data_IF_444492585755
#
_entry.id   IF_444492585755
#
_cell.length_a   1.000
_cell.length_b   1.000
_cell.length_c   1.000
_cell.angle_alpha   90.00
_cell.angle_beta   90.00
_cell.angle_gamma   90.00
#
_symmetry.space_group_name_H-M   'P 1'
#
loop_
_entity.id
_entity.type
_entity.pdbx_description
1 polymer ?
#
# COMPACT_ATOMS: atom_id res chain seq x y z
N UNK A 1 31.31 6.05 -6.53
CA UNK A 1 30.01 6.06 -7.96
C UNK A 1 28.49 5.87 -7.76
N UNK A 2 27.89 5.55 -6.77
CA UNK A 2 26.62 5.74 -6.24
C UNK A 2 25.67 7.36 -6.92
N UNK A 3 26.48 8.64 -6.79
CA UNK A 3 25.88 9.08 -7.81
C UNK A 3 26.61 9.60 -9.34
N UNK A 4 27.08 8.30 -9.87
CA UNK A 4 27.23 8.80 -10.98
C UNK A 4 26.24 8.31 -11.93
N UNK A 5 26.05 8.26 -13.31
CA UNK A 5 25.21 8.47 -13.77
C UNK A 5 25.31 6.67 -14.50
N UNK A 6 23.94 6.25 -14.21
CA UNK A 6 24.26 4.62 -14.62
C UNK A 6 24.38 4.30 -16.06
N UNK A 7 24.06 5.14 -16.62
CA UNK A 7 24.41 4.80 -17.99
C UNK A 7 25.92 5.07 -18.37
N UNK A 8 26.49 5.83 -17.74
CA UNK A 8 27.93 6.34 -17.95
C UNK A 8 28.62 5.00 -16.94
N UNK A 9 28.44 4.52 -15.87
CA UNK A 9 29.02 3.29 -15.55
C UNK A 9 29.23 2.26 -16.18
N UNK A 10 27.63 1.88 -17.09
CA UNK A 10 27.71 0.91 -18.07
C UNK A 10 28.74 0.66 -19.17
N UNK A 11 28.91 2.43 -19.82
CA UNK A 11 29.86 2.17 -20.63
C UNK A 11 30.98 2.04 -20.25
N UNK A 12 31.35 2.15 -19.49
CA UNK A 12 32.96 2.12 -18.61
C UNK A 12 33.16 0.74 -17.93
N UNK A 13 32.34 0.09 -18.20
CA UNK A 13 32.42 -1.20 -17.67
C UNK A 13 33.59 -2.32 -17.54
N UNK A 14 33.84 -2.24 -18.78
CA UNK A 14 35.55 -2.68 -18.58
C UNK A 14 36.67 -2.37 -17.75
N UNK A 15 36.57 -1.18 -17.19
CA UNK A 15 37.22 -0.58 -15.92
C UNK A 15 37.38 -1.47 -14.65
N UNK A 16 36.32 -2.59 -14.71
CA UNK A 16 35.94 -3.07 -13.26
C UNK A 16 35.89 -4.74 -13.43
N UNK A 17 36.76 -5.26 -14.31
CA UNK A 17 36.88 -6.98 -14.55
C UNK A 17 36.61 -7.94 -13.37
N UNK A 18 36.50 -7.42 -12.01
CA UNK A 18 35.86 -8.54 -11.13
C UNK A 18 34.76 -7.98 -10.84
N UNK A 19 34.00 -7.13 -11.03
CA UNK A 19 32.53 -6.88 -10.60
C UNK A 19 31.47 -7.44 -11.46
N UNK A 20 30.48 -7.74 -10.87
CA UNK A 20 29.53 -8.06 -11.29
C UNK A 20 28.55 -6.54 -11.96
N UNK A 21 28.99 -6.44 -13.03
CA UNK A 21 28.73 -5.11 -13.66
C UNK A 21 26.66 -4.96 -13.63
N UNK A 22 26.05 -5.90 -14.13
CA UNK A 22 24.33 -5.84 -13.98
C UNK A 22 24.25 -5.90 -12.81
N UNK A 23 24.43 -6.47 -11.99
CA UNK A 23 24.18 -6.77 -10.29
C UNK A 23 24.47 -5.52 -9.70
N UNK A 24 25.40 -4.38 -10.01
CA UNK A 24 26.18 -3.20 -9.24
C UNK A 24 25.34 -2.11 -10.02
N UNK A 25 25.30 -1.91 -11.25
CA UNK A 25 24.38 -0.84 -11.95
C UNK A 25 22.95 -1.18 -11.60
N UNK A 26 21.85 -2.07 -11.25
CA UNK A 26 20.66 -2.33 -10.41
C UNK A 26 20.37 -2.03 -9.37
N UNK A 27 22.01 -2.23 -8.29
CA UNK A 27 22.17 -1.50 -6.98
C UNK A 27 22.28 -0.21 -7.19
N UNK A 28 22.92 0.25 -7.61
CA UNK A 28 23.07 1.83 -8.28
C UNK A 28 21.94 2.96 -8.41
N UNK A 29 21.27 2.39 -9.14
CA UNK A 29 19.63 2.50 -9.65
C UNK A 29 18.82 2.57 -8.67
N UNK A 30 18.80 1.03 -8.29
CA UNK A 30 17.67 1.33 -7.08
C UNK A 30 18.09 2.13 -5.75
N UNK A 31 19.25 2.27 -5.62
CA UNK A 31 19.49 2.88 -4.64
C UNK A 31 19.24 4.85 -4.77
N UNK A 32 19.50 5.66 -5.85
CA UNK A 32 19.39 6.27 -6.44
C UNK A 32 18.02 6.57 -6.32
N UNK A 33 17.23 5.74 -6.81
CA UNK A 33 15.55 6.11 -6.58
C UNK A 33 15.09 5.96 -4.96
N UNK A 34 15.72 5.24 -4.63
CA UNK A 34 15.29 4.89 -3.08
C UNK A 34 15.92 6.34 -2.31
N UNK A 35 17.04 6.86 -2.88
CA UNK A 35 16.75 8.25 -1.81
C UNK A 35 16.17 9.66 -2.18
N UNK A 36 14.86 9.24 -2.83
CA UNK A 36 13.94 9.96 -3.26
C UNK A 36 12.17 9.04 -2.54
N UNK A 37 12.14 7.87 -2.76
CA UNK A 37 11.34 7.28 -2.79
C UNK A 37 11.05 6.42 -1.26
N UNK A 38 12.25 6.14 -1.03
CA UNK A 38 12.16 5.23 0.74
C UNK A 38 14.12 5.90 1.12
N UNK A 39 13.96 6.97 1.66
CA UNK A 39 15.06 7.92 2.36
C UNK A 39 15.53 6.86 3.83
N UNK A 40 14.65 6.18 4.52
CA UNK A 40 15.03 5.03 5.62
C UNK A 40 16.04 4.09 4.59
N UNK A 41 15.65 3.50 3.54
CA UNK A 41 16.28 2.15 3.41
C UNK A 41 17.66 2.60 2.64
N UNK A 42 17.44 3.76 2.05
CA UNK A 42 19.04 4.51 1.36
C UNK A 42 19.98 4.79 2.46
N UNK A 43 19.37 5.46 3.50
CA UNK A 43 20.45 5.85 5.00
C UNK A 43 20.79 4.33 5.08
N UNK A 44 20.20 3.40 5.18
CA UNK A 44 20.49 1.98 5.57
C UNK A 44 21.61 1.19 4.96
N UNK A 45 22.63 1.08 5.66
CA UNK A 45 23.69 0.02 4.61
C UNK A 45 23.64 -1.07 4.35
N UNK A 46 23.95 -1.24 3.26
CA UNK A 46 23.98 -3.27 2.72
C UNK A 46 22.30 -3.08 2.24
N UNK A 47 21.19 -2.58 2.21
CA UNK A 47 20.30 -2.80 1.51
C UNK A 47 20.37 -3.53 -0.08
N UNK A 48 19.59 -4.60 -0.23
CA UNK A 48 19.39 -5.05 -1.26
C UNK A 48 18.17 -4.34 -2.27
N UNK A 49 18.65 -3.84 -3.31
CA UNK A 49 17.31 -3.16 -4.64
C UNK A 49 16.90 -4.70 -5.43
N UNK A 50 15.56 -4.62 -6.10
CA UNK A 50 15.41 -5.34 -7.32
C UNK A 50 15.42 -4.80 -8.09
N UNK A 51 15.07 -5.65 -9.15
CA UNK A 51 14.72 -5.24 -10.82
C UNK A 51 13.91 -3.75 -10.74
N UNK A 52 14.62 -2.83 -11.73
CA UNK A 52 14.06 -1.08 -11.83
C UNK A 52 12.20 -1.08 -11.95
N UNK A 53 11.67 -2.23 -12.31
CA UNK A 53 10.18 -1.97 -11.98
C UNK A 53 9.49 -2.30 -11.05
N UNK A 54 10.07 -3.23 -10.00
CA UNK A 54 10.04 -3.58 -8.53
C UNK A 54 9.81 -2.07 -7.61
N UNK A 55 11.12 -1.60 -8.05
CA UNK A 55 10.89 0.17 -7.34
C UNK A 55 10.03 0.83 -7.70
N UNK A 56 10.08 0.51 -9.14
CA UNK A 56 9.06 1.98 -9.22
C UNK A 56 7.80 1.12 -8.83
N UNK A 57 7.01 -0.10 -9.00
CA UNK A 57 5.94 -0.36 -8.41
C UNK A 57 5.47 -0.50 -6.78
N UNK A 58 6.68 -0.50 -6.04
CA UNK A 58 6.98 -0.38 -4.84
C UNK A 58 6.38 1.24 -4.13
N UNK A 59 5.43 0.94 -2.67
CA UNK A 59 5.08 2.15 -2.58
C UNK A 59 6.53 3.32 -1.80
N UNK A 60 6.04 4.42 -1.57
CA UNK A 60 7.01 5.03 -1.26
C UNK A 60 6.55 5.15 0.29
N UNK A 61 7.92 5.91 1.00
CA UNK A 61 8.26 5.85 2.65
C UNK A 61 7.00 6.54 2.97
N UNK A 62 6.34 7.79 2.59
CA UNK A 62 5.16 8.24 3.03
C UNK A 62 4.19 7.82 3.03
N UNK A 63 3.73 6.94 1.76
CA UNK A 63 2.52 6.29 1.17
C UNK A 63 2.40 4.44 2.27
N UNK A 64 4.08 3.65 2.87
CA UNK A 64 3.81 2.97 3.75
C UNK A 64 3.91 3.41 5.53
N UNK A 65 4.46 4.44 5.27
CA UNK A 65 4.27 4.97 6.89
C UNK A 65 2.80 5.37 7.21
N UNK A 66 1.96 5.47 6.56
CA UNK A 66 0.58 6.30 6.32
C UNK A 66 -0.53 4.80 6.70
N UNK A 67 0.33 3.34 5.40
CA UNK A 67 -0.52 2.34 5.79
C UNK A 67 -0.13 1.77 7.21
N UNK A 68 1.30 1.71 7.74
CA UNK A 68 1.57 1.58 9.08
C UNK A 68 0.59 2.22 10.32
N UNK A 69 0.15 3.55 10.03
CA UNK A 69 -0.37 4.73 10.51
C UNK A 69 -1.81 3.55 11.14
N UNK A 70 -2.61 3.56 9.78
CA UNK A 70 -4.01 2.84 9.71
C UNK A 70 -3.76 1.39 10.77
N UNK A 71 -3.02 0.83 9.94
CA UNK A 71 -3.09 -0.64 10.72
C UNK A 71 -2.40 -0.60 11.67
N UNK A 72 -1.81 0.21 13.08
CA UNK A 72 -1.42 0.55 14.30
C UNK A 72 -2.69 0.59 15.13
N UNK A 73 -3.90 1.09 14.31
CA UNK A 73 -5.36 1.68 15.05
C UNK A 73 -6.13 -0.10 15.40
N UNK A 74 -5.23 -0.94 13.81
CA UNK A 74 -6.62 -2.45 13.93
C UNK A 74 -6.00 -3.05 14.59
N UNK A 75 -4.37 -3.28 15.03
CA UNK A 75 -3.71 -3.95 15.22
C UNK A 75 -3.77 -4.04 16.77
N UNK A 76 -4.26 -5.04 17.95
CA UNK A 76 -4.12 -5.05 18.88
C UNK A 76 -2.76 -5.41 19.74
N UNK A 77 -2.71 -5.34 20.75
CA UNK A 77 -1.21 -5.82 21.74
C UNK A 77 -1.10 -7.47 21.66
N UNK A 78 -0.40 -8.12 21.13
CA UNK A 78 0.18 -9.55 20.84
C UNK A 78 -0.64 -9.95 19.97
N UNK A 79 -1.76 -9.17 18.88
CA UNK A 79 -2.46 -9.54 18.08
C UNK A 79 -1.38 -10.19 16.48
N UNK A 80 -1.82 -10.56 15.45
CA UNK A 80 -0.68 -11.09 14.65
C UNK A 80 -1.39 -10.05 12.77
N UNK A 81 -0.13 -9.98 12.01
CA UNK A 81 -0.06 -9.35 11.26
C UNK A 81 -0.15 -10.11 10.34
N UNK A 82 -0.57 -10.16 9.15
CA UNK A 82 -0.19 -11.15 7.64
C UNK A 82 -0.02 -10.43 6.26
N UNK A 83 0.78 -10.12 5.61
CA UNK A 83 1.15 -9.36 4.26
C UNK A 83 0.75 -10.25 3.67
N UNK A 84 -0.04 -10.93 2.49
CA UNK A 84 -0.52 -11.64 1.60
C UNK A 84 0.07 -11.49 -0.10
N UNK A 85 0.87 -10.28 -0.01
CA UNK A 85 1.18 -10.43 -1.20
C UNK A 85 2.72 -9.17 -0.72
N UNK A 86 3.08 -9.38 -0.58
CA UNK A 86 4.79 -9.03 0.40
C UNK A 86 5.42 -7.62 -0.53
N UNK A 87 5.99 -8.25 -2.17
CA UNK A 87 6.49 -7.88 -2.92
C UNK A 87 7.85 -7.10 -2.57
N UNK A 88 8.28 -6.38 -2.79
CA UNK A 88 9.35 -6.01 -2.16
C UNK A 88 9.87 -5.66 -0.30
N UNK A 89 8.44 -6.01 0.28
CA UNK A 89 8.05 -5.92 1.58
C UNK A 89 8.47 -4.07 2.31
N UNK A 90 8.63 -3.01 1.29
CA UNK A 90 8.11 -1.77 2.15
C UNK A 90 7.26 -1.73 3.14
N UNK A 91 5.73 -1.77 2.53
CA UNK A 91 4.84 -1.62 3.17
C UNK A 91 4.93 -2.59 4.64
N UNK A 92 5.22 -3.72 4.47
CA UNK A 92 5.47 -4.88 5.47
C UNK A 92 6.56 -4.26 6.28
N UNK A 93 7.61 -3.83 5.67
CA UNK A 93 8.76 -3.46 7.00
C UNK A 93 8.00 -1.96 7.98
N UNK A 94 7.45 -1.16 7.29
CA UNK A 94 6.95 0.26 8.09
C UNK A 94 5.89 -0.70 8.96
N UNK A 95 5.32 -1.35 9.27
CA UNK A 95 4.33 -2.37 9.55
C UNK A 95 5.17 -2.67 10.96
N UNK A 96 5.72 -3.94 10.66
CA UNK A 96 6.89 -4.53 11.37
C UNK A 96 7.80 -3.34 12.47
N UNK A 97 7.48 -2.48 12.06
CA UNK A 97 8.63 -1.59 13.23
C UNK A 97 7.36 -0.73 14.34
N UNK A 98 6.17 -1.28 14.19
CA UNK A 98 5.26 -0.71 15.11
C UNK A 98 5.58 -1.11 16.44
N UNK A 99 5.51 -0.26 17.64
CA UNK A 99 5.63 -0.75 18.64
C UNK A 99 4.84 -1.46 19.45
N UNK A 100 4.57 -2.37 18.74
CA UNK A 100 3.91 -3.78 19.44
C UNK A 100 4.42 -5.12 19.58
N UNK A 101 3.87 -5.92 20.66
CA UNK A 101 4.29 -7.72 20.81
C UNK A 101 3.49 -8.08 19.96
N UNK A 102 2.80 -7.69 18.55
CA UNK A 102 2.44 -9.07 17.73
C UNK A 102 3.42 -9.37 16.81
N UNK A 103 2.45 -10.46 16.17
CA UNK A 103 3.20 -11.18 15.26
C UNK A 103 3.23 -10.64 13.68
N UNK A 104 3.98 -10.91 13.19
CA UNK A 104 4.44 -10.07 11.14
C UNK A 104 4.53 -11.12 10.78
N UNK A 105 4.19 -11.87 9.89
CA UNK A 105 3.87 -12.64 8.51
C UNK A 105 4.33 -11.93 7.46
N UNK A 106 5.06 -11.93 6.65
CA UNK A 106 5.15 -11.63 5.25
C UNK A 106 5.05 -12.87 4.00
N UNK A 107 4.31 -12.83 3.49
CA UNK A 107 4.53 -14.00 2.09
C UNK A 107 4.09 -13.05 0.62
N UNK A 108 5.30 -13.96 -0.02
CA UNK A 108 5.53 -13.42 -1.73
C UNK A 108 5.81 -14.68 -1.84
N UNK A 109 5.21 -15.11 -3.01
CA UNK A 109 5.81 -16.54 -4.29
C UNK A 109 7.12 -16.35 -4.58
N UNK A 110 7.52 -14.82 -5.38
CA UNK A 110 8.77 -14.71 -5.82
C UNK A 110 9.91 -15.22 -4.80
N UNK A 111 10.80 -16.33 -5.07
CA UNK A 111 11.83 -16.94 -3.95
C UNK A 111 13.00 -15.53 -4.01
N UNK A 112 13.17 -15.06 -4.95
CA UNK A 112 14.12 -14.44 -5.47
C UNK A 112 13.98 -12.74 -3.89
N UNK A 113 12.50 -12.22 -4.27
CA UNK A 113 11.83 -11.25 -3.54
C UNK A 113 12.08 -11.89 -1.97
N UNK A 114 11.28 -13.02 -1.82
CA UNK A 114 11.45 -13.07 -0.26
C UNK A 114 13.14 -13.18 0.10
N UNK A 115 14.13 -13.91 -0.61
CA UNK A 115 15.37 -13.59 0.02
C UNK A 115 15.82 -12.46 0.08
N UNK A 116 15.53 -12.04 -0.77
CA UNK A 116 15.61 -9.78 -0.64
C UNK A 116 15.15 -8.99 0.57
N UNK A 117 14.14 -9.33 1.02
CA UNK A 117 13.36 -9.40 1.57
C UNK A 117 14.12 -9.83 3.00
N UNK A 118 14.24 -10.79 3.39
CA UNK A 118 14.40 -11.22 4.50
C UNK A 118 16.10 -10.87 4.47
N UNK A 119 16.74 -10.69 3.82
CA UNK A 119 17.84 -10.46 4.14
C UNK A 119 17.74 -8.52 4.32
N UNK A 120 16.94 -7.50 3.84
CA UNK A 120 16.99 -6.34 4.08
C UNK A 120 15.94 -6.14 5.35
N UNK A 121 14.95 -6.98 6.05
CA UNK A 121 14.20 -6.76 6.86
C UNK A 121 15.18 -7.13 8.25
N UNK A 122 16.21 -7.88 7.96
CA UNK A 122 17.45 -8.18 9.13
C UNK A 122 18.26 -6.72 9.34
N UNK A 123 18.84 -6.24 8.13
CA UNK A 123 19.56 -4.96 8.15
C UNK A 123 18.49 -3.63 8.73
N UNK A 124 17.32 -4.04 8.61
CA UNK A 124 16.17 -2.88 9.31
C UNK A 124 16.05 -2.89 10.58
N UNK A 125 16.59 -4.15 11.63
CA UNK A 125 16.27 -4.39 12.42
C UNK A 125 14.76 -5.06 13.33
N UNK A 126 14.48 -5.56 12.20
CA UNK A 126 13.31 -6.62 11.65
C UNK A 126 13.50 -7.97 12.36
N UNK A 127 13.83 -8.77 13.41
CA UNK A 127 14.05 -10.16 13.57
C UNK A 127 13.40 -10.75 14.09
N UNK A 128 11.90 -10.39 14.61
CA UNK A 128 11.07 -11.54 14.69
C UNK A 128 9.87 -11.25 13.89
N UNK A 129 10.48 -11.38 12.81
CA UNK A 129 9.31 -11.48 10.92
C UNK A 129 9.38 -12.45 10.97
N UNK A 130 8.25 -13.82 10.30
CA UNK A 130 8.09 -14.54 9.92
C UNK A 130 8.21 -14.47 8.26
N UNK A 131 9.30 -14.57 7.39
CA UNK A 131 8.94 -14.85 5.54
C UNK A 131 8.46 -15.91 5.35
N UNK A 132 7.66 -16.52 4.69
CA UNK A 132 6.94 -17.53 3.78
C UNK A 132 6.81 -17.04 2.40
N UNK A 133 7.68 -18.24 1.72
CA UNK A 133 7.89 -18.44 0.48
C UNK A 133 6.90 -18.95 -0.26
N UNK A 134 5.44 -18.47 -0.42
CA UNK A 134 4.36 -19.13 -1.13
C UNK A 134 3.56 -18.31 -1.65
N UNK A 135 2.35 -18.92 -2.22
CA UNK A 135 1.22 -18.14 -2.93
C UNK A 135 0.30 -17.91 -2.01
N UNK A 136 -0.16 -16.66 -1.49
CA UNK A 136 -0.64 -15.91 -0.76
C UNK A 136 -2.10 -16.30 -0.40
N UNK A 137 -2.88 -16.93 -1.56
CA UNK A 137 -3.88 -17.91 -1.43
C UNK A 137 -3.98 -19.13 -0.90
N UNK A 138 -3.17 -19.99 -1.40
CA UNK A 138 -2.37 -21.22 -0.63
C UNK A 138 -1.69 -20.72 1.03
N UNK A 139 -1.43 -19.87 1.23
CA UNK A 139 -1.13 -19.36 2.63
C UNK A 139 -2.79 -19.05 3.28
N UNK A 140 -3.36 -18.00 2.90
CA UNK A 140 -5.13 -17.83 3.02
C UNK A 140 -5.40 -18.91 3.65
N UNK A 141 -5.22 -20.18 2.40
CA UNK A 141 -6.43 -21.47 2.81
C UNK A 141 -5.95 -21.88 4.19
N UNK A 142 -3.95 -22.14 4.27
CA UNK A 142 -3.97 -23.13 5.78
C UNK A 142 -3.96 -22.00 6.80
N UNK A 143 -3.71 -20.45 6.55
CA UNK A 143 -3.28 -19.98 7.85
C UNK A 143 -4.37 -20.18 9.26
N UNK A 144 -4.06 -19.34 10.06
CA UNK A 144 -4.83 -19.33 11.63
C UNK A 144 -5.66 -18.12 11.05
N UNK A 145 -6.10 -17.55 12.23
CA UNK A 145 -7.14 -16.62 11.69
C UNK A 145 -5.98 -15.59 12.18
N UNK A 146 -6.19 -14.68 11.95
CA UNK A 146 -5.43 -13.01 12.09
C UNK A 146 -5.96 -11.66 12.35
N UNK A 147 -5.34 -11.00 13.56
CA UNK A 147 -5.78 -9.77 13.68
C UNK A 147 -6.14 -8.75 12.50
N UNK A 148 -5.06 -8.80 11.10
CA UNK A 148 -5.41 -8.02 10.33
C UNK A 148 -4.59 -8.90 9.41
N UNK A 149 -5.17 -8.62 8.37
CA UNK A 149 -4.58 -9.15 6.58
C UNK A 149 -4.34 -7.79 5.62
N UNK A 150 -3.09 -8.06 5.27
CA UNK A 150 -2.89 -7.02 4.37
C UNK A 150 -2.98 -7.70 2.81
N UNK A 151 -3.39 -7.10 1.83
CA UNK A 151 -3.31 -7.52 0.52
C UNK A 151 -2.78 -6.20 -0.61
N UNK A 152 -2.20 -5.84 -1.46
CA UNK A 152 -1.84 -5.01 -2.45
C UNK A 152 -1.27 -6.12 -3.59
N UNK A 153 -3.32 -6.09 -4.04
CA UNK A 153 -3.42 -7.44 -5.63
C UNK A 153 -3.16 -6.55 -6.88
N UNK A 154 -1.94 -7.37 -7.43
CA UNK A 154 -1.79 -6.54 -9.07
C UNK A 154 -2.37 -6.65 -9.30
N UNK A 155 -2.20 -5.65 -11.08
CA UNK A 155 -3.01 -5.90 -11.99
C UNK A 155 -2.37 -6.92 -12.86
N UNK A 156 -3.83 -7.62 -13.33
CA UNK A 156 -2.87 -8.74 -14.52
C UNK A 156 -3.05 -7.80 -15.80
N UNK A 157 -1.72 -7.82 -15.95
CA UNK A 157 -1.26 -7.11 -17.62
C UNK A 157 -1.85 -8.59 -18.76
N UNK A 158 -2.46 -8.82 -18.98
CA UNK A 158 -2.59 -9.92 -20.04
C UNK A 158 -2.20 -9.53 -21.18
N UNK A 159 -2.90 -7.92 -21.99
CA UNK A 159 -3.27 -7.46 -22.52
C UNK A 159 -3.17 -6.13 -23.31
N UNK A 160 -2.01 -5.39 -21.91
CA UNK A 160 -2.56 -3.87 -22.22
C UNK A 160 -2.85 -3.07 -22.11
N UNK A 161 -4.45 -3.52 -21.75
CA UNK A 161 -5.67 -2.85 -21.86
C UNK A 161 -5.51 -1.87 -20.45
N UNK A 162 -5.99 -0.84 -20.68
CA UNK A 162 -6.71 -0.03 -19.08
C UNK A 162 -7.75 -0.53 -18.90
N UNK A 163 -7.89 -1.66 -17.89
CA UNK A 163 -8.80 -2.24 -17.21
C UNK A 163 -8.89 -1.60 -15.83
N UNK A 164 -9.52 -1.29 -15.15
CA UNK A 164 -9.85 -0.56 -14.34
C UNK A 164 -10.86 -1.23 -12.96
N UNK A 165 -10.97 -2.52 -13.20
CA UNK A 165 -12.06 -3.56 -11.87
C UNK A 165 -10.97 -4.42 -11.36
N UNK A 166 -11.67 -4.27 -10.14
CA UNK A 166 -11.12 -4.97 -8.96
C UNK A 166 -11.01 -6.63 -9.72
N UNK A 167 -11.91 -6.88 -10.67
CA UNK A 167 -12.36 -8.51 -10.59
C UNK A 167 -10.86 -8.94 -11.62
N UNK A 168 -9.61 -7.67 -12.12
CA UNK A 168 -9.01 -7.85 -12.78
C UNK A 168 -7.54 -8.13 -12.37
N UNK A 169 -7.59 -7.94 -10.84
CA UNK A 169 -6.72 -8.00 -10.30
C UNK A 169 -6.46 -9.61 -9.84
N UNK A 170 -4.87 -9.50 -8.96
CA UNK A 170 -4.38 -11.38 -8.81
C UNK A 170 -3.99 -10.92 -7.67
N UNK A 171 -4.01 -11.35 -6.53
CA UNK A 171 -5.41 -12.31 -6.34
C UNK A 171 -6.69 -11.71 -6.26
N UNK A 172 -7.91 -12.08 -6.55
CA UNK A 172 -8.81 -12.08 -7.20
C UNK A 172 -9.61 -11.92 -5.43
N UNK A 173 -9.74 -10.51 -4.80
CA UNK A 173 -10.57 -10.59 -3.50
C UNK A 173 -11.33 -10.33 -3.34
N UNK A 174 -12.50 -10.32 -4.51
CA UNK A 174 -13.27 -10.28 -4.54
C UNK A 174 -14.14 -11.80 -4.34
N UNK A 175 -13.47 -13.15 -4.99
CA UNK A 175 -13.48 -14.44 -4.92
C UNK A 175 -13.09 -14.67 -3.27
N UNK A 176 -12.26 -14.03 -3.13
CA UNK A 176 -11.27 -14.60 -1.71
C UNK A 176 -12.39 -13.75 -0.92
N UNK A 177 -13.23 -12.73 -1.09
CA UNK A 177 -13.98 -11.84 0.66
C UNK A 177 -14.23 -12.16 1.54
N UNK A 178 -14.79 -13.57 1.30
CA UNK A 178 -15.49 -14.25 2.31
C UNK A 178 -14.76 -14.96 3.32
N UNK A 179 -13.35 -15.56 2.62
CA UNK A 179 -12.59 -16.47 3.48
C UNK A 179 -11.91 -15.53 4.18
N UNK A 180 -11.22 -14.13 3.71
CA UNK A 180 -10.65 -12.80 4.25
C UNK A 180 -11.43 -12.81 5.46
N UNK A 181 -12.50 -12.12 5.32
CA UNK A 181 -13.61 -11.66 6.88
C UNK A 181 -13.39 -13.15 7.77
N UNK A 182 -13.21 -14.22 7.18
CA UNK A 182 -13.67 -15.25 8.21
C UNK A 182 -12.30 -15.65 8.97
N UNK A 183 -11.26 -15.18 8.28
CA UNK A 183 -9.74 -15.38 8.69
C UNK A 183 -9.46 -14.20 9.24
N UNK A 184 -9.96 -13.27 9.27
CA UNK A 184 -9.11 -11.81 9.68
C UNK A 184 -10.37 -11.02 10.54
N UNK A 185 -9.70 -10.33 11.30
CA UNK A 185 -10.87 -9.33 11.96
C UNK A 185 -11.04 -8.32 11.54
N UNK A 186 -9.88 -7.67 10.57
CA UNK A 186 -9.39 -6.83 9.84
C UNK A 186 -8.98 -6.68 7.89
N UNK A 187 -9.08 -6.44 7.13
CA UNK A 187 -8.73 -7.01 6.13
C UNK A 187 -8.43 -5.37 5.74
N UNK A 188 -6.92 -4.89 5.18
CA UNK A 188 -6.66 -3.93 5.02
C UNK A 188 -6.18 -4.21 3.25
N UNK A 189 -7.11 -4.11 2.41
CA UNK A 189 -7.03 -3.70 0.70
C UNK A 189 -6.20 -2.31 0.35
N UNK A 190 -5.28 -2.61 -0.61
CA UNK A 190 -4.53 -1.50 -1.36
C UNK A 190 -5.57 -1.59 -2.59
N UNK A 191 -5.70 -0.57 -3.01
CA UNK A 191 -6.25 -0.52 -4.69
C UNK A 191 -5.36 0.37 -5.49
N UNK A 192 -5.08 0.44 -7.14
CA UNK A 192 -4.94 1.52 -7.59
C UNK A 192 -5.42 2.84 -7.51
N UNK A 193 -4.69 4.06 -7.81
CA UNK A 193 -5.84 5.33 -7.69
C UNK A 193 -6.42 5.29 -8.76
N UNK A 194 -6.66 4.32 -9.57
CA UNK A 194 -7.58 4.28 -10.84
C UNK A 194 -8.53 4.15 -10.64
N UNK A 195 -8.88 2.96 -9.99
CA UNK A 195 -10.08 2.84 -9.53
C UNK A 195 -11.19 3.38 -9.17
N UNK A 196 -12.87 3.30 -9.15
CA UNK A 196 -13.74 3.90 -8.96
C UNK A 196 -14.03 3.60 -7.47
N UNK A 197 -13.70 4.13 -6.42
CA UNK A 197 -13.86 3.65 -5.31
C UNK A 197 -15.28 3.58 -4.59
N UNK A 198 -16.61 4.06 -5.70
CA UNK A 198 -17.84 3.98 -5.31
C UNK A 198 -18.22 2.11 -5.62
N UNK A 199 -17.71 1.83 -7.16
CA UNK A 199 -17.64 0.58 -7.76
C UNK A 199 -17.08 -0.47 -7.18
N UNK A 200 -15.84 0.26 -6.07
CA UNK A 200 -15.29 -0.94 -5.42
C UNK A 200 -16.01 -0.97 -4.07
N UNK A 201 -16.39 0.17 -3.69
CA UNK A 201 -17.43 -0.43 -1.76
C UNK A 201 -19.13 -1.17 -2.73
N UNK A 202 -19.56 -0.67 -3.63
CA UNK A 202 -20.46 -1.74 -4.00
C UNK A 202 -20.01 -3.67 -4.32
N UNK A 203 -18.72 -3.77 -4.51
CA UNK A 203 -18.33 -4.77 -4.88
C UNK A 203 -18.03 -5.66 -3.70
N UNK A 204 -17.54 -4.71 -3.26
CA UNK A 204 -16.67 -5.21 -1.45
C UNK A 204 -17.74 -5.71 -0.24
N UNK A 205 -18.87 -4.54 -0.51
CA UNK A 205 -20.21 -4.92 0.30
C UNK A 205 -20.08 -3.91 1.22
N UNK A 206 -20.92 -2.85 1.15
CA UNK A 206 -21.13 -1.42 2.12
C UNK A 206 -21.39 -2.11 3.75
N UNK A 207 -21.65 -3.47 3.80
CA UNK A 207 -22.05 -4.00 5.22
C UNK A 207 -20.80 -4.16 6.27
N UNK A 208 -19.48 -4.40 4.89
CA UNK A 208 -17.88 -4.87 5.82
C UNK A 208 -17.09 -3.96 5.59
N UNK A 209 -17.24 -2.86 4.93
CA UNK A 209 -16.32 -2.09 4.42
C UNK A 209 -16.52 -0.88 5.51
N UNK A 210 -15.46 -0.41 6.48
CA UNK A 210 -15.68 0.40 7.15
C UNK A 210 -14.96 1.98 6.99
N UNK A 211 -13.71 1.75 6.21
CA UNK A 211 -12.88 3.16 5.96
C UNK A 211 -12.82 2.93 4.26
N UNK A 212 -12.78 4.24 4.19
CA UNK A 212 -11.78 4.03 2.77
C UNK A 212 -11.09 5.38 2.60
N UNK A 213 -9.78 5.11 2.74
CA UNK A 213 -8.72 6.12 2.61
C UNK A 213 -8.06 6.87 0.94
N UNK A 214 -8.33 7.91 0.77
CA UNK A 214 -8.04 8.49 -0.74
C UNK A 214 -6.22 9.25 -0.57
N UNK A 215 -5.29 8.48 -0.59
CA UNK A 215 -4.02 8.87 -0.10
C UNK A 215 -3.67 9.70 -1.38
N UNK A 216 -2.84 10.76 -0.88
CA UNK A 216 -2.13 12.13 -1.84
C UNK A 216 -1.09 12.07 -0.92
N UNK A 217 -0.05 12.01 -2.09
CA UNK A 217 1.37 12.52 -1.53
C UNK A 217 2.14 13.90 -3.11
N UNK A 218 1.79 15.30 -2.42
CA UNK A 218 2.31 16.52 -2.74
C UNK A 218 1.01 16.50 -4.28
N UNK A 219 0.20 16.61 -3.73
CA UNK A 219 -1.07 16.67 -4.19
C UNK A 219 -1.24 15.69 -5.41
N UNK A 220 -0.80 14.32 -5.38
CA UNK A 220 -1.15 13.46 -6.27
C UNK A 220 -1.74 12.33 -5.96
N UNK A 221 -2.85 11.94 -6.50
CA UNK A 221 -3.70 10.66 -5.16
C UNK A 221 -2.92 9.06 -5.93
N UNK A 222 -1.92 8.64 -4.87
CA UNK A 222 -1.09 7.42 -4.78
C UNK A 222 -1.70 6.22 -4.94
N UNK A 223 -3.09 6.10 -4.03
CA UNK A 223 -3.93 4.76 -4.41
C UNK A 223 -4.98 5.05 -3.06
N UNK A 224 -5.67 3.94 -3.12
CA UNK A 224 -6.33 3.75 -1.97
C UNK A 224 -6.64 2.38 -1.45
N UNK A 225 -6.99 2.77 0.13
CA UNK A 225 -7.13 1.64 1.38
C UNK A 225 -8.52 1.34 1.25
N UNK A 226 -8.63 0.13 1.39
CA UNK A 226 -9.88 -0.03 2.12
C UNK A 226 -9.55 -0.75 3.15
N UNK A 227 -10.38 -0.55 4.52
CA UNK A 227 -10.44 -0.83 5.93
C UNK A 227 -11.60 -2.27 5.65
N UNK A 228 -11.93 -3.21 5.86
CA UNK A 228 -13.02 -4.19 5.94
C UNK A 228 -12.72 -4.82 7.16
N UNK A 229 -13.91 -4.68 8.01
CA UNK A 229 -14.48 -6.06 9.05
C UNK A 229 -15.19 -6.69 9.26
N UNK A 230 -15.01 -7.66 9.69
CA UNK A 230 -15.70 -9.29 10.43
C UNK A 230 -17.06 -8.68 10.59
N UNK A 231 -18.41 -9.00 10.43
CA UNK A 231 -19.29 -8.75 10.78
C UNK A 231 -19.50 -9.13 12.76
N UNK A 232 -19.53 -7.97 12.98
CA UNK A 232 -19.68 -8.49 14.55
C UNK A 232 -18.05 -7.63 15.57
N UNK A 233 -17.27 -7.15 14.83
CA UNK A 233 -16.12 -6.91 15.42
C UNK A 233 -16.42 -5.54 15.42
N UNK A 234 -17.09 -4.96 14.88
CA UNK A 234 -17.69 -3.07 15.11
C UNK A 234 -18.85 -2.78 15.39
N UNK A 235 -19.63 -2.27 15.78
CA UNK A 235 -21.31 -1.47 15.96
C UNK A 235 -21.42 -1.49 14.26
N UNK A 236 -22.67 -2.38 13.52
CA UNK A 236 -22.92 -2.66 12.74
C UNK A 236 -23.47 -1.22 11.77
N UNK A 237 -23.76 -0.37 12.86
CA UNK A 237 -24.74 0.55 12.27
C UNK A 237 -24.01 2.06 11.62
N UNK A 238 -22.66 1.56 11.65
CA UNK A 238 -21.76 3.04 11.55
C UNK A 238 -21.52 3.64 9.91
N UNK A 239 -21.69 4.16 9.16
CA UNK A 239 -21.81 4.10 7.73
C UNK A 239 -20.15 4.61 7.51
N UNK A 240 -19.66 4.11 6.31
CA UNK A 240 -18.43 4.15 6.27
C UNK A 240 -17.56 5.34 5.78
N UNK A 241 -16.78 5.42 6.70
CA UNK A 241 -15.69 6.59 6.43
C UNK A 241 -15.07 6.77 5.35
N UNK A 242 -14.80 8.12 4.66
CA UNK A 242 -13.89 8.27 3.67
C UNK A 242 -12.99 9.51 4.52
N UNK A 243 -11.83 8.99 4.42
CA UNK A 243 -10.40 10.00 5.00
C UNK A 243 -9.99 10.45 4.13
N UNK A 244 -9.96 12.05 3.16
CA UNK A 244 -9.12 12.26 2.07
C UNK A 244 -7.59 12.59 2.68
N UNK A 245 -6.21 12.22 2.26
CA UNK A 245 -5.08 12.60 2.91
C UNK A 245 -4.14 12.96 1.96
N UNK A 246 -3.63 14.09 2.73
CA UNK A 246 -2.10 14.47 1.68
C UNK A 246 -1.51 14.73 2.88
N UNK A 247 -0.32 13.79 2.69
CA UNK A 247 0.65 14.17 3.90
C UNK A 247 0.06 14.15 4.75
N UNK A 248 0.26 14.84 5.95
CA UNK A 248 -0.47 15.34 7.48
C UNK A 248 -1.80 15.96 7.70
N UNK A 249 -2.10 16.51 6.11
CA UNK A 249 -3.72 16.62 6.24
C UNK A 249 -4.47 15.50 5.87
N UNK A 250 -5.82 15.68 6.63
CA UNK A 250 -6.82 14.86 6.44
C UNK A 250 -8.18 15.76 6.54
N UNK A 251 -9.30 15.42 5.57
CA UNK A 251 -10.47 15.11 5.22
C UNK A 251 -11.35 13.97 5.73
N UNK A 252 -12.18 14.24 6.57
CA UNK A 252 -12.69 12.99 7.18
C UNK A 252 -14.49 13.52 7.04
N UNK A 253 -14.97 12.54 6.04
CA UNK A 253 -16.72 12.71 5.72
C UNK A 253 -16.51 11.20 6.32
N UNK A 254 -18.33 11.35 5.89
CA UNK A 254 -19.04 9.53 5.48
C UNK A 254 -19.22 9.52 4.19
N UNK A 255 -19.55 8.07 3.43
CA UNK A 255 -20.18 7.91 2.51
C UNK A 255 -21.51 8.72 2.12
N UNK A 256 -22.61 8.78 3.02
CA UNK A 256 -23.82 9.47 2.69
C UNK A 256 -23.40 10.88 3.22
N UNK A 257 -22.83 11.65 3.61
CA UNK A 257 -22.91 12.94 4.14
C UNK A 257 -23.40 13.69 3.10
N UNK A 258 -23.93 14.67 3.57
CA UNK A 258 -25.16 15.62 2.85
C UNK A 258 -23.78 16.46 1.81
N UNK A 259 -24.45 16.51 0.65
CA UNK A 259 -24.22 17.41 -0.65
C UNK A 259 -24.62 18.33 -0.38
N UNK A 260 -24.45 19.82 -0.03
CA UNK A 260 -24.72 20.88 0.07
C UNK A 260 -23.96 21.79 -1.50
N UNK A 261 -24.81 22.23 -2.19
CA UNK A 261 -24.29 22.69 -3.28
C UNK A 261 -24.81 24.42 -2.86
N UNK A 262 -23.98 25.75 -3.24
CA UNK A 262 -23.55 26.44 -2.93
C UNK A 262 -23.57 27.05 -4.59
N UNK A 263 -25.42 27.96 -4.37
CA UNK A 263 -25.49 28.65 -5.72
C UNK A 263 -25.72 30.27 -5.21
N UNK A 264 -24.27 30.67 -5.60
CA UNK A 264 -23.92 32.15 -5.19
C UNK A 264 -24.48 32.94 -6.72
N UNK A 265 -25.16 34.60 -6.72
CA UNK A 265 -25.45 34.81 -7.85
C UNK A 265 -23.92 35.72 -8.14
N UNK A 266 -22.81 36.08 -7.52
CA UNK A 266 -21.59 36.34 -7.84
C UNK A 266 -20.73 35.89 -7.68
N UNK A 267 -19.72 35.93 -8.34
CA UNK A 267 -18.66 35.14 -8.39
C UNK A 267 -17.51 35.93 -6.82
N UNK A 268 -17.15 34.79 -6.55
CA UNK A 268 -16.38 35.09 -4.58
C UNK A 268 -14.90 36.20 -5.49
N UNK A 269 -14.11 36.35 -4.32
CA UNK A 269 -12.73 37.04 -4.59
C UNK A 269 -12.18 36.08 -4.99
N UNK A 270 -12.11 34.69 -3.86
CA UNK A 270 -10.87 34.00 -4.28
C UNK A 270 -11.40 32.17 -4.61
N UNK A 271 -11.21 31.74 -5.50
CA UNK A 271 -10.57 30.50 -5.91
C UNK A 271 -10.34 29.39 -4.70
N UNK A 272 -10.62 28.18 -4.78
CA UNK A 272 -9.83 27.18 -3.92
C UNK A 272 -10.17 26.12 -4.72
N UNK A 273 -9.34 25.22 -5.05
CA UNK A 273 -9.07 24.01 -5.63
C UNK A 273 -8.70 22.92 -4.53
N UNK A 274 -9.71 21.86 -4.31
CA UNK A 274 -9.41 20.91 -3.26
C UNK A 274 -8.00 20.08 -3.98
N UNK A 275 -7.44 19.44 -2.81
CA UNK A 275 -6.39 18.64 -2.82
C UNK A 275 -6.95 17.24 -3.78
N UNK A 276 -6.00 16.46 -4.42
CA UNK A 276 -5.99 15.44 -5.10
C UNK A 276 -6.94 14.41 -4.10
N UNK A 277 -6.82 14.19 -3.71
CA UNK A 277 -7.49 12.98 -2.29
C UNK A 277 -9.29 13.21 -2.38
N UNK A 278 -9.65 15.03 -1.97
CA UNK A 278 -10.68 15.62 -2.10
C UNK A 278 -11.42 15.47 -3.77
N UNK A 279 -10.63 15.83 -4.52
CA UNK A 279 -11.12 15.71 -6.07
C UNK A 279 -11.45 14.19 -6.44
N UNK A 280 -10.65 13.49 -5.94
CA UNK A 280 -10.69 11.99 -6.06
C UNK A 280 -12.04 11.69 -5.31
N UNK A 281 -12.09 11.61 -4.27
CA UNK A 281 -13.69 11.67 -3.60
C UNK A 281 -14.79 11.88 -3.82
N UNK A 282 -14.67 13.05 -4.67
CA UNK A 282 -16.19 14.14 -5.32
C UNK A 282 -16.87 14.22 -4.10
N UNK A 283 -16.41 15.04 -2.69
CA UNK A 283 -17.46 14.83 -1.84
C UNK A 283 -17.03 16.74 -1.48
N UNK A 284 -17.25 17.29 -2.64
CA UNK A 284 -17.25 19.15 -2.26
C UNK A 284 -18.43 18.89 -1.33
N UNK A 285 -19.51 18.68 -1.56
CA UNK A 285 -20.54 19.29 -0.87
C UNK A 285 -20.67 19.09 0.51
N UNK A 286 -19.72 18.05 0.88
CA UNK A 286 -19.75 18.01 2.36
C UNK A 286 -18.37 18.53 2.96
N UNK A 287 -17.32 19.29 1.56
CA UNK A 287 -16.52 20.04 2.29
C UNK A 287 -16.89 21.99 2.72
N UNK A 288 -17.89 21.95 1.79
CA UNK A 288 -18.85 23.13 2.15
C UNK A 288 -19.49 23.34 3.22
N UNK A 289 -19.85 22.14 3.86
CA UNK A 289 -20.88 21.99 5.17
C UNK A 289 -20.26 22.69 6.45
#
# INVERSE_FOLDING_TARGET
HRRDAVADLALHASRWPGVDMPFALEQIDGWQRACRKLPTWAATEGIVYPPHLAMEQCSSEQTARYKAKVISRLLPVGGSYVDLTGGLGVDFSFVAQLPTQASFVYVERQKRLCEVAAHNFALLGLRDVEVDCADGVDYLHSMPCASVVFLDPARRDAHGGKTVAMADCQPDVLQLREELLKKADFVVLKLSPMLDWHQALLELGRDVVREIHIVSVANECKELLFVLSRQGCVETSAQPRILCVDGDEVFDTTVDAPQRIFSGSSLPAYFYEPNASIMKAGRFGALCA
#
